data_IF_161815743681
#
_entry.id   IF_161815743681
#
_cell.length_a   1.000
_cell.length_b   1.000
_cell.length_c   1.000
_cell.angle_alpha   90.00
_cell.angle_beta   90.00
_cell.angle_gamma   90.00
#
_symmetry.space_group_name_H-M   'P 1'
#
loop_
_entity.id
_entity.type
_entity.pdbx_description
1 polymer ?
#
# COMPACT_ATOMS: atom_id res chain seq x y z
N UNK A 1 -11.52 -30.32 -16.45
CA UNK A 1 -12.03 -30.33 -15.07
C UNK A 1 -10.72 -31.03 -13.93
N UNK A 2 -10.01 -30.45 -13.38
CA UNK A 2 -9.59 -31.29 -12.67
C UNK A 2 -9.53 -30.10 -11.33
N UNK A 3 -10.56 -30.58 -10.34
CA UNK A 3 -10.69 -30.21 -8.88
C UNK A 3 -9.12 -29.97 -8.36
N UNK A 4 -8.63 -28.63 -8.18
CA UNK A 4 -7.00 -28.67 -7.50
C UNK A 4 -7.67 -28.36 -5.94
N UNK A 5 -7.64 -29.41 -5.26
CA UNK A 5 -7.98 -29.13 -3.75
C UNK A 5 -7.15 -27.82 -2.67
N UNK A 6 -7.66 -27.28 -2.66
CA UNK A 6 -7.52 -26.01 -1.59
C UNK A 6 -6.97 -26.58 -0.35
N UNK A 7 -5.73 -26.34 0.32
CA UNK A 7 -5.84 -26.70 1.08
C UNK A 7 -6.72 -26.65 2.74
N UNK A 8 -8.16 -27.18 2.70
CA UNK A 8 -8.43 -27.43 4.05
C UNK A 8 -7.66 -27.35 5.09
N UNK A 9 -7.72 -25.76 6.13
CA UNK A 9 -7.15 -25.72 7.14
C UNK A 9 -7.63 -26.84 8.19
N UNK A 10 -7.02 -27.49 8.85
CA UNK A 10 -7.34 -28.55 9.66
C UNK A 10 -7.53 -28.40 10.54
N UNK A 11 -8.84 -28.16 11.09
CA UNK A 11 -9.76 -27.85 12.22
C UNK A 11 -8.96 -28.71 13.49
N UNK A 12 -8.60 -29.75 13.50
CA UNK A 12 -8.32 -30.60 14.05
C UNK A 12 -6.89 -30.51 15.06
N UNK A 13 -5.89 -30.22 13.78
CA UNK A 13 -4.41 -29.56 14.33
C UNK A 13 -4.96 -28.42 14.94
N UNK A 14 -5.48 -27.42 14.40
CA UNK A 14 -5.74 -26.13 15.36
C UNK A 14 -6.39 -26.80 16.91
N UNK A 15 -6.99 -27.14 17.07
CA UNK A 15 -7.71 -27.82 18.32
C UNK A 15 -6.34 -28.48 18.85
N UNK A 16 -5.82 -29.14 18.45
CA UNK A 16 -4.66 -29.65 18.92
C UNK A 16 -3.61 -28.72 19.97
N UNK A 17 -3.11 -28.15 18.95
CA UNK A 17 -2.70 -26.66 19.47
C UNK A 17 -3.33 -25.90 20.32
N UNK A 18 -4.01 -25.50 20.86
CA UNK A 18 -5.40 -24.60 21.62
C UNK A 18 -5.30 -25.69 22.75
N UNK A 19 -5.24 -26.70 22.53
CA UNK A 19 -5.15 -27.86 23.95
C UNK A 19 -3.75 -28.28 24.43
N UNK A 20 -2.68 -27.88 23.64
CA UNK A 20 -1.43 -28.22 24.21
C UNK A 20 -1.30 -26.58 25.03
N UNK A 21 -1.70 -25.33 24.94
CA UNK A 21 -1.13 -24.11 25.14
C UNK A 21 -2.30 -23.74 26.07
N UNK A 22 -3.46 -24.53 26.58
CA UNK A 22 -4.33 -23.91 27.91
C UNK A 22 -3.39 -24.78 29.05
N UNK A 23 -3.13 -24.06 29.88
CA UNK A 23 -2.33 -24.45 31.16
C UNK A 23 -3.64 -25.13 31.78
N UNK A 24 -3.72 -26.25 32.21
CA UNK A 24 -4.22 -27.23 32.74
C UNK A 24 -3.90 -27.01 34.91
N UNK A 25 -5.21 -25.69 35.23
CA UNK A 25 -5.48 -25.98 36.84
C UNK A 25 -6.44 -27.05 37.19
N UNK A 26 -6.62 -27.56 37.75
CA UNK A 26 -7.52 -28.18 38.69
C UNK A 26 -8.68 -27.57 39.26
N UNK A 27 -9.71 -28.09 38.83
CA UNK A 27 -11.25 -27.69 39.15
C UNK A 27 -10.86 -26.99 40.99
N UNK A 28 -11.92 -25.36 41.13
CA UNK A 28 -12.78 -25.77 41.92
C UNK A 28 -14.19 -25.24 41.29
N UNK A 29 -15.26 -26.28 41.51
CA UNK A 29 -16.58 -25.52 40.92
C UNK A 29 -16.94 -24.84 41.95
N UNK A 30 -17.67 -23.87 41.99
CA UNK A 30 -18.92 -23.32 42.39
C UNK A 30 -19.58 -22.75 41.29
N UNK A 31 -20.97 -22.81 40.67
CA UNK A 31 -21.56 -21.64 40.58
C UNK A 31 -23.48 -21.80 41.16
N UNK A 32 -23.59 -20.73 41.56
CA UNK A 32 -23.93 -19.91 40.76
C UNK A 32 -24.04 -18.46 41.27
N UNK A 33 -24.10 -17.89 40.70
CA UNK A 33 -24.56 -16.07 40.85
C UNK A 33 -24.66 -15.54 39.47
N UNK A 34 -26.17 -15.46 39.34
CA UNK A 34 -26.45 -14.51 38.00
C UNK A 34 -26.40 -13.17 38.10
N UNK A 35 -25.34 -12.71 37.72
CA UNK A 35 -25.45 -11.00 37.66
C UNK A 35 -24.89 -10.94 36.11
N UNK A 36 -26.13 -10.62 35.56
CA UNK A 36 -25.79 -9.62 34.45
C UNK A 36 -25.58 -8.52 34.37
N UNK A 37 -24.02 -8.32 34.54
CA UNK A 37 -23.06 -7.00 34.91
C UNK A 37 -23.01 -6.68 32.99
N UNK A 38 -24.21 -6.07 32.45
CA UNK A 38 -24.11 -5.40 31.07
C UNK A 38 -22.44 -5.42 30.76
N UNK A 39 -22.56 -6.13 29.51
CA UNK A 39 -21.26 -5.84 28.50
C UNK A 39 -20.72 -4.28 28.51
N UNK A 40 -19.96 -3.76 29.10
CA UNK A 40 -19.00 -2.69 29.14
C UNK A 40 -18.70 -2.48 28.02
N UNK A 41 -19.81 -2.31 26.81
CA UNK A 41 -18.93 -1.84 25.80
C UNK A 41 -18.83 0.03 25.91
N UNK A 42 -17.57 -0.06 25.63
CA UNK A 42 -16.87 1.48 25.55
C UNK A 42 -17.93 2.03 24.37
N UNK A 43 -18.80 2.53 24.65
CA UNK A 43 -20.04 3.62 23.93
C UNK A 43 -18.81 5.25 23.27
N UNK A 44 -18.34 5.01 22.47
CA UNK A 44 -17.41 6.57 22.47
C UNK A 44 -18.63 6.99 21.96
N UNK A 45 -18.84 8.04 23.21
CA UNK A 45 -19.45 9.33 22.95
C UNK A 45 -18.84 10.22 21.77
N UNK A 46 -19.08 10.28 20.42
CA UNK A 46 -18.92 11.34 19.44
C UNK A 46 -20.01 12.91 20.37
N UNK A 47 -18.99 13.73 20.56
CA UNK A 47 -19.82 15.26 21.10
C UNK A 47 -20.44 15.68 19.34
N UNK A 48 -21.71 16.37 19.29
CA UNK A 48 -22.38 16.71 18.03
C UNK A 48 -21.70 17.70 17.87
N UNK A 49 -20.05 17.81 16.43
CA UNK A 49 -19.98 18.67 15.82
C UNK A 49 -21.56 19.70 15.24
N UNK A 50 -21.01 21.23 16.40
CA UNK A 50 -22.06 22.00 15.48
C UNK A 50 -21.16 22.66 14.81
N UNK A 51 -21.89 22.34 13.87
CA UNK A 51 -22.15 23.45 12.22
C UNK A 51 -22.25 24.16 11.99
N UNK A 52 -21.26 25.57 13.11
CA UNK A 52 -21.44 27.11 12.91
C UNK A 52 -21.07 27.44 11.19
N UNK A 53 -22.42 27.73 10.97
CA UNK A 53 -22.17 28.00 9.13
C UNK A 53 -22.04 29.47 9.49
N UNK A 54 -20.40 29.94 8.95
CA UNK A 54 -20.17 31.32 8.69
C UNK A 54 -20.31 31.95 7.36
N UNK A 55 -20.99 32.33 7.13
CA UNK A 55 -21.32 32.98 5.79
C UNK A 55 -20.10 33.59 5.33
N UNK A 56 -20.53 33.55 3.88
CA UNK A 56 -19.25 34.11 2.89
C UNK A 56 -18.28 35.79 3.45
N UNK A 57 -17.59 35.29 2.95
CA UNK A 57 -16.50 37.08 2.07
C UNK A 57 -15.91 36.59 1.14
N UNK A 58 -16.48 36.94 -0.19
CA UNK A 58 -14.94 37.12 -1.59
C UNK A 58 -14.49 38.24 -1.09
N UNK A 59 -12.81 38.07 -1.67
CA UNK A 59 -12.62 38.61 -2.15
C UNK A 59 -11.80 38.93 -3.53
N UNK A 60 -12.69 39.11 -4.55
CA UNK A 60 -12.25 39.82 -5.98
C UNK A 60 -11.01 39.03 -6.13
N UNK A 61 -10.72 38.15 -6.81
CA UNK A 61 -9.60 37.80 -7.84
C UNK A 61 -8.30 39.00 -8.32
N UNK A 62 -7.23 39.21 -8.13
CA UNK A 62 -6.40 39.27 -9.69
C UNK A 62 -5.69 38.32 -10.06
N UNK A 63 -5.84 38.15 -11.26
CA UNK A 63 -4.74 37.58 -12.54
C UNK A 63 -4.58 35.90 -12.11
N UNK A 64 -5.37 35.33 -13.46
CA UNK A 64 -4.93 33.76 -13.83
C UNK A 64 -2.93 33.70 -13.58
N UNK A 65 -3.57 32.64 -12.38
CA UNK A 65 -2.25 31.94 -12.48
C UNK A 65 -2.62 30.84 -13.58
N UNK A 66 -2.43 31.11 -14.69
CA UNK A 66 -2.16 30.42 -15.93
C UNK A 66 -1.72 28.85 -15.22
N UNK A 67 -2.27 27.66 -15.25
CA UNK A 67 -2.21 26.23 -15.14
C UNK A 67 -0.89 26.34 -16.13
N UNK A 68 0.02 26.55 -15.62
CA UNK A 68 1.32 25.81 -16.25
C UNK A 68 0.73 24.15 -16.22
N UNK A 69 0.38 23.78 -17.17
CA UNK A 69 0.16 22.47 -17.50
C UNK A 69 1.96 22.34 -17.60
N UNK A 70 2.46 22.07 -16.77
CA UNK A 70 4.41 21.64 -16.29
C UNK A 70 4.35 20.66 -17.27
N UNK A 71 3.96 20.70 -18.37
CA UNK A 71 4.90 19.37 -19.78
C UNK A 71 6.12 19.04 -19.12
N UNK A 72 5.44 17.89 -18.48
CA UNK A 72 6.45 16.66 -18.25
C UNK A 72 7.63 16.81 -18.75
N UNK A 73 8.92 17.29 -18.59
CA UNK A 73 10.04 17.24 -19.10
C UNK A 73 10.37 15.43 -19.09
N UNK A 74 10.12 14.72 -19.74
CA UNK A 74 10.16 13.03 -20.15
C UNK A 74 12.02 13.12 -19.73
N UNK A 75 12.74 12.37 -19.45
CA UNK A 75 13.82 12.38 -19.25
C UNK A 75 14.65 10.71 -20.71
N UNK A 76 15.36 10.91 -20.71
CA UNK A 76 15.55 10.79 -22.08
C UNK A 76 15.68 8.68 -21.67
N UNK A 77 16.20 8.65 -20.72
CA UNK A 77 16.39 7.10 -20.11
C UNK A 77 17.45 7.06 -18.71
N UNK A 78 16.61 6.23 -17.99
CA UNK A 78 17.24 5.86 -16.92
C UNK A 78 18.10 5.18 -16.60
N UNK A 79 19.55 5.48 -15.90
CA UNK A 79 20.58 4.69 -15.92
C UNK A 79 20.73 3.84 -14.97
N UNK A 80 20.28 4.35 -13.69
CA UNK A 80 20.29 3.73 -12.33
C UNK A 80 18.74 3.99 -11.62
N UNK A 81 18.93 2.63 -10.75
CA UNK A 81 17.12 3.45 -9.92
C UNK A 81 16.99 4.41 -8.77
N UNK A 82 18.26 4.76 -8.55
CA UNK A 82 18.13 6.26 -7.80
C UNK A 82 17.25 7.22 -8.78
N UNK A 83 17.99 7.73 -10.13
CA UNK A 83 17.73 8.83 -10.93
C UNK A 83 16.22 8.25 -11.41
N UNK A 84 15.40 7.29 -11.50
CA UNK A 84 14.26 6.79 -11.74
C UNK A 84 13.25 7.21 -10.61
N UNK A 85 14.05 7.09 -9.30
CA UNK A 85 12.79 7.04 -8.11
C UNK A 85 12.83 8.90 -7.82
N UNK A 86 14.03 9.48 -8.24
CA UNK A 86 14.23 10.79 -8.58
C UNK A 86 13.05 11.63 -9.08
N UNK A 87 13.43 11.16 -10.00
CA UNK A 87 12.36 11.73 -11.15
C UNK A 87 10.65 11.54 -10.78
N UNK A 88 10.57 10.66 -10.81
CA UNK A 88 9.18 10.16 -10.04
C UNK A 88 8.88 10.69 -8.77
N UNK A 89 9.70 11.06 -7.59
CA UNK A 89 9.26 11.42 -6.58
C UNK A 89 9.27 13.48 -7.10
N UNK A 90 9.82 14.30 -8.10
CA UNK A 90 9.54 15.37 -8.43
C UNK A 90 8.19 15.45 -9.25
N UNK A 91 8.02 14.40 -10.04
CA UNK A 91 6.81 14.94 -10.79
C UNK A 91 5.51 14.42 -9.79
N UNK A 92 5.26 13.42 -9.11
CA UNK A 92 4.29 12.84 -8.33
C UNK A 92 4.14 13.84 -6.73
N UNK A 93 5.31 14.21 -6.68
CA UNK A 93 5.65 15.07 -5.38
C UNK A 93 5.33 14.33 -3.83
N UNK A 94 5.85 13.17 -3.88
CA UNK A 94 6.44 12.13 -2.85
C UNK A 94 7.40 12.89 -1.37
N UNK A 95 6.83 12.24 -0.84
CA UNK A 95 7.61 12.36 0.42
C UNK A 95 8.91 11.17 0.64
N UNK A 96 8.64 10.15 -0.18
CA UNK A 96 9.67 9.28 -0.33
C UNK A 96 9.59 8.49 -0.98
N UNK A 97 10.57 7.81 -2.14
CA UNK A 97 10.37 6.60 -2.87
C UNK A 97 10.98 5.20 -2.63
N UNK A 98 10.72 4.35 -3.18
CA UNK A 98 11.98 3.31 -3.15
C UNK A 98 11.68 2.09 -4.23
N UNK A 99 12.29 1.38 -4.29
CA UNK A 99 12.45 -0.29 -5.24
C UNK A 99 12.60 -1.17 -4.82
N UNK A 100 11.35 -2.19 -4.89
CA UNK A 100 11.58 -3.40 -4.43
C UNK A 100 12.27 -4.51 -5.45
N UNK A 101 12.84 -5.68 -5.39
CA UNK A 101 13.04 -6.72 -6.40
C UNK A 101 11.78 -7.68 -6.21
N UNK A 102 12.01 -8.46 -7.20
CA UNK A 102 11.26 -9.55 -6.93
C UNK A 102 10.81 -10.29 -5.91
N UNK A 103 12.23 -10.36 -4.93
CA UNK A 103 12.64 -10.88 -3.93
C UNK A 103 12.28 -10.28 -2.39
N UNK A 104 11.58 -9.07 -2.78
CA UNK A 104 11.25 -8.19 -1.91
C UNK A 104 12.12 -7.01 -0.69
N UNK A 105 13.20 -7.59 -1.58
CA UNK A 105 14.38 -6.69 -1.24
C UNK A 105 14.38 -5.09 -1.85
N UNK A 106 14.58 -4.35 -0.50
CA UNK A 106 14.50 -2.57 -1.28
C UNK A 106 16.12 -2.38 -2.02
N UNK A 107 16.44 -2.59 -3.33
CA UNK A 107 17.50 -2.34 -3.60
C UNK A 107 17.88 -0.46 -4.36
N UNK A 108 16.74 0.03 -3.74
CA UNK A 108 17.15 1.33 -4.28
C UNK A 108 16.05 1.89 -3.33
N UNK A 109 16.25 2.99 -2.48
CA UNK A 109 15.38 4.43 -1.33
C UNK A 109 15.76 5.74 -1.76
N UNK A 110 15.03 6.47 -1.43
CA UNK A 110 15.35 8.18 -1.41
C UNK A 110 14.08 8.93 -0.98
N UNK A 111 14.00 10.13 -0.51
CA UNK A 111 13.43 10.89 0.93
C UNK A 111 13.59 10.53 2.27
N UNK A 112 12.07 10.53 2.97
CA UNK A 112 11.82 10.26 4.35
C UNK A 112 11.32 9.08 4.52
N UNK A 113 12.13 7.66 4.39
CA UNK A 113 11.62 6.90 4.66
C UNK A 113 11.41 6.18 6.50
N UNK A 114 10.56 5.91 7.25
CA UNK A 114 10.65 5.10 8.41
C UNK A 114 11.71 4.03 8.41
N UNK A 115 12.67 4.60 9.23
CA UNK A 115 13.77 3.59 9.20
C UNK A 115 13.07 2.00 9.67
N UNK A 116 11.76 2.39 10.62
CA UNK A 116 11.19 0.81 11.25
C UNK A 116 9.95 0.33 10.75
N UNK A 117 9.89 -0.65 9.79
CA UNK A 117 8.86 -0.98 9.17
C UNK A 117 9.30 -1.04 7.56
N UNK A 118 9.64 -0.38 7.05
CA UNK A 118 10.27 -0.52 5.62
C UNK A 118 10.85 -1.90 5.40
N UNK A 119 11.48 -2.11 6.20
CA UNK A 119 12.52 -3.40 5.93
C UNK A 119 11.43 -4.86 5.21
N UNK A 120 10.48 -4.98 5.70
CA UNK A 120 10.02 -5.58 5.33
C UNK A 120 8.32 -5.69 4.29
N UNK A 121 8.46 -3.99 3.76
CA UNK A 121 7.59 -3.59 2.91
C UNK A 121 7.65 -4.02 1.90
N UNK A 122 8.58 -4.40 1.25
CA UNK A 122 9.22 -5.31 -0.11
C UNK A 122 8.69 -6.86 -0.05
N UNK A 123 8.63 -7.37 0.77
CA UNK A 123 7.86 -8.93 0.81
C UNK A 123 7.03 -8.83 0.77
N UNK A 124 6.00 -8.06 1.86
CA UNK A 124 4.59 -7.82 1.80
C UNK A 124 3.97 -7.61 0.61
N UNK A 125 4.47 -6.48 -0.19
CA UNK A 125 4.22 -5.85 -1.16
C UNK A 125 4.24 -7.33 -2.81
N UNK A 126 5.23 -7.86 -2.77
CA UNK A 126 4.95 -8.35 -3.62
C UNK A 126 4.37 -10.17 -3.40
N UNK A 127 4.24 -10.25 -1.80
CA UNK A 127 3.13 -11.19 -1.23
C UNK A 127 1.84 -10.81 -1.78
N UNK A 128 1.45 -9.72 -1.77
CA UNK A 128 -0.01 -8.92 -2.04
C UNK A 128 0.08 -8.96 -3.38
N UNK A 129 1.08 -8.57 -4.99
CA UNK A 129 0.53 -8.51 -5.97
C UNK A 129 0.88 -10.41 -6.06
N UNK A 130 1.35 -11.45 -5.49
CA UNK A 130 1.57 -12.87 -6.14
C UNK A 130 -0.02 -13.20 -5.76
N UNK A 131 -0.80 -12.85 -4.48
CA UNK A 131 -2.02 -13.03 -3.97
C UNK A 131 -2.77 -12.63 -5.11
N UNK A 132 -2.84 -11.40 -5.44
CA UNK A 132 -3.89 -10.79 -6.28
C UNK A 132 -4.19 -11.07 -7.86
N UNK A 133 -3.28 -11.96 -8.18
CA UNK A 133 -2.93 -12.49 -9.67
C UNK A 133 -3.53 -14.15 -9.16
N UNK A 134 -3.48 -15.08 -8.61
CA UNK A 134 -3.60 -15.92 -8.09
C UNK A 134 -5.27 -15.88 -7.61
N UNK A 135 -6.00 -14.36 -7.62
CA UNK A 135 -7.26 -14.82 -7.06
C UNK A 135 -8.06 -14.35 -8.26
N UNK A 136 -7.53 -13.52 -9.12
CA UNK A 136 -8.33 -13.70 -10.83
C UNK A 136 -7.27 -13.88 -11.85
N UNK A 137 -6.64 -14.69 -12.41
CA UNK A 137 -5.68 -15.24 -13.33
C UNK A 137 -6.10 -14.89 -14.66
N UNK A 138 -7.36 -14.08 -14.80
CA UNK A 138 -8.25 -14.31 -15.80
C UNK A 138 -8.62 -12.33 -16.35
N UNK A 139 -8.05 -11.64 -14.90
CA UNK A 139 -8.08 -10.06 -14.80
C UNK A 139 -6.90 -9.60 -15.72
N UNK A 140 -5.97 -10.05 -16.32
CA UNK A 140 -4.84 -9.59 -16.58
C UNK A 140 -3.40 -9.32 -15.56
N UNK A 141 -2.65 -8.62 -16.02
CA UNK A 141 -1.32 -8.51 -15.34
C UNK A 141 -1.73 -6.78 -14.27
N UNK A 142 -1.68 -6.93 -12.68
CA UNK A 142 -1.32 -5.96 -12.05
C UNK A 142 -0.30 -5.28 -12.43
N UNK A 143 -0.41 -4.33 -12.39
CA UNK A 143 0.05 -2.99 -12.66
C UNK A 143 0.40 -1.73 -11.82
N UNK A 144 -0.44 -1.99 -11.01
CA UNK A 144 -0.58 -0.62 -9.92
C UNK A 144 -0.77 -0.98 -8.50
N UNK A 145 -0.59 -0.58 -7.45
CA UNK A 145 -1.57 -0.90 -6.47
C UNK A 145 -1.20 0.30 -5.42
N UNK A 146 -2.57 0.48 -5.28
CA UNK A 146 -2.66 1.46 -4.48
C UNK A 146 -3.75 1.26 -2.76
N UNK A 147 -2.51 2.02 -1.89
CA UNK A 147 -2.66 1.91 -0.29
C UNK A 147 -3.18 3.17 0.13
N UNK A 148 -4.60 3.82 1.11
CA UNK A 148 -5.15 4.43 1.15
C UNK A 148 -4.60 4.27 2.72
N UNK A 149 -4.16 5.03 3.21
CA UNK A 149 -4.58 5.47 4.89
C UNK A 149 -4.47 6.73 5.47
N UNK A 150 -5.43 7.28 5.67
CA UNK A 150 -6.12 7.83 6.11
C UNK A 150 -5.69 9.15 5.55
N UNK A 151 -4.74 10.42 5.85
CA UNK A 151 -4.20 11.41 4.89
C UNK A 151 -2.57 10.87 4.54
N UNK A 152 -2.43 9.31 4.35
CA UNK A 152 -1.34 8.93 3.51
C UNK A 152 -1.63 7.80 2.77
N UNK A 153 -0.55 7.68 1.73
CA UNK A 153 -0.81 7.22 0.68
C UNK A 153 0.48 6.30 0.69
N UNK A 154 0.38 5.14 -0.02
CA UNK A 154 1.59 4.30 -0.57
C UNK A 154 0.46 3.49 -2.12
N UNK A 155 1.89 3.97 -2.87
CA UNK A 155 1.08 3.12 -4.14
C UNK A 155 2.68 3.11 -4.78
N UNK A 156 2.29 1.56 -5.23
CA UNK A 156 3.07 0.97 -5.89
C UNK A 156 3.33 0.30 -7.61
N UNK A 157 3.90 0.78 -8.17
CA UNK A 157 4.40 0.46 -10.02
C UNK A 157 4.68 -0.88 -9.54
N UNK A 158 4.13 -1.52 -10.55
CA UNK A 158 4.75 -3.04 -10.74
C UNK A 158 5.29 -3.14 -12.29
N UNK A 159 6.53 -2.87 -12.64
CA UNK A 159 7.51 -2.52 -13.84
C UNK A 159 7.96 -4.18 -13.86
N UNK A 160 7.28 -5.15 -14.85
CA UNK A 160 7.78 -6.39 -15.38
C UNK A 160 9.14 -6.47 -16.59
N UNK A 161 9.49 -7.62 -16.07
CA UNK A 161 10.54 -8.20 -17.03
C UNK A 161 10.79 -9.20 -17.89
N UNK A 162 11.46 -9.80 -18.48
CA UNK A 162 11.28 -10.62 -19.63
C UNK A 162 11.91 -11.81 -18.90
N UNK A 163 11.61 -12.37 -17.91
CA UNK A 163 11.66 -13.77 -17.14
C UNK A 163 10.71 -14.03 -15.67
N UNK A 164 9.70 -13.72 -15.93
CA UNK A 164 8.16 -13.37 -14.66
C UNK A 164 9.42 -13.08 -13.55
N UNK A 165 10.34 -11.92 -13.72
CA UNK A 165 10.83 -11.02 -12.56
C UNK A 165 10.06 -9.71 -12.32
N UNK A 166 10.15 -8.61 -11.37
CA UNK A 166 8.91 -7.54 -11.63
C UNK A 166 10.24 -6.82 -10.50
N UNK A 167 10.22 -5.71 -10.66
CA UNK A 167 10.54 -4.30 -9.90
C UNK A 167 8.83 -3.83 -9.34
N UNK A 168 9.06 -3.77 -7.90
CA UNK A 168 7.81 -2.66 -7.76
C UNK A 168 9.05 -1.04 -6.98
N UNK A 169 7.93 -0.43 -8.03
CA UNK A 169 8.33 1.33 -7.85
C UNK A 169 7.85 1.60 -6.79
N UNK A 170 7.71 1.92 -5.48
CA UNK A 170 6.76 2.72 -4.49
C UNK A 170 6.64 3.80 -3.99
N UNK A 171 5.78 4.25 -4.09
CA UNK A 171 6.04 6.01 -4.00
C UNK A 171 5.03 6.36 -2.35
N UNK A 172 5.71 6.97 -1.69
CA UNK A 172 5.08 7.61 -0.11
C UNK A 172 4.55 8.89 0.21
N UNK A 173 3.33 9.09 -0.24
CA UNK A 173 2.31 9.92 0.12
C UNK A 173 2.70 11.18 -0.76
N UNK A 174 2.80 10.47 -2.44
CA UNK A 174 2.08 11.65 -3.70
C UNK A 174 1.11 12.43 -3.08
N UNK A 175 1.63 13.25 -4.00
CA UNK A 175 -0.09 14.11 -4.09
C UNK A 175 -1.10 13.47 -5.37
N UNK A 176 -2.38 13.92 -4.56
CA UNK A 176 -3.28 13.51 -5.17
C UNK A 176 -3.19 13.58 -6.93
N UNK A 177 -2.82 14.22 -7.70
CA UNK A 177 -2.68 14.69 -8.48
C UNK A 177 -1.58 13.78 -9.64
N UNK A 178 -1.47 12.70 -8.89
CA UNK A 178 -0.20 11.65 -9.45
C UNK A 178 -1.19 10.66 -10.46
N UNK A 179 -2.42 10.67 -10.53
CA UNK A 179 -3.22 9.78 -10.98
C UNK A 179 -3.05 9.77 -12.57
N UNK A 180 -2.95 11.42 -12.41
CA UNK A 180 -2.97 12.07 -13.90
C UNK A 180 -1.44 11.82 -14.49
N UNK A 181 -0.28 11.10 -13.90
CA UNK A 181 0.96 11.13 -14.17
C UNK A 181 1.11 9.40 -14.51
N UNK A 182 0.27 8.71 -14.07
CA UNK A 182 0.48 6.89 -13.88
C UNK A 182 1.25 6.42 -15.27
N UNK A 183 0.60 6.85 -16.39
CA UNK A 183 0.57 6.64 -17.75
C UNK A 183 1.85 6.62 -18.40
N UNK A 184 2.45 8.24 -17.97
CA UNK A 184 3.63 9.04 -18.22
C UNK A 184 5.05 8.14 -17.48
N UNK A 185 4.96 7.46 -16.08
CA UNK A 185 5.61 6.92 -15.02
C UNK A 185 5.89 5.40 -15.83
N UNK A 186 4.39 4.87 -16.19
CA UNK A 186 4.13 3.61 -16.40
C UNK A 186 5.53 3.77 -17.88
N UNK A 187 4.98 4.66 -19.10
CA UNK A 187 5.81 4.34 -19.83
C UNK A 187 7.31 4.33 -19.86
N UNK A 188 7.88 5.89 -18.83
CA UNK A 188 8.67 5.72 -18.61
C UNK A 188 10.03 5.11 -18.17
N UNK A 189 9.45 4.26 -16.83
CA UNK A 189 10.17 3.62 -16.60
C UNK A 189 10.09 2.05 -17.11
N UNK A 190 9.10 1.73 -17.89
CA UNK A 190 8.96 0.51 -18.87
C UNK A 190 10.25 0.70 -19.92
N UNK A 191 10.16 1.41 -20.64
CA UNK A 191 11.61 2.13 -21.30
C UNK A 191 12.53 1.91 -21.22
N UNK A 192 12.97 2.54 -19.69
CA UNK A 192 13.99 2.64 -19.42
C UNK A 192 14.88 1.42 -18.55
N UNK A 193 13.60 0.12 -18.41
CA UNK A 193 14.07 -1.19 -17.68
C UNK A 193 15.16 -1.68 -18.49
N UNK A 194 15.23 -1.70 -19.33
CA UNK A 194 16.58 -2.55 -20.03
C UNK A 194 18.05 -1.82 -19.69
N UNK A 195 17.99 -0.54 -19.48
CA UNK A 195 19.34 0.00 -19.17
C UNK A 195 19.39 0.36 -17.60
N UNK A 196 18.55 0.01 -16.74
CA UNK A 196 18.89 0.72 -15.10
C UNK A 196 20.00 -0.41 -14.71
N UNK A 197 20.81 0.09 -13.53
CA UNK A 197 21.72 -0.99 -13.14
C UNK A 197 21.25 -0.60 -11.59
#
# INVERSE_FOLDING_TARGET
>A
MRDQNVPLYNLEQAQKILTRLSPVMPEQIQTPVVQEDEASFVRLSLPPLTVEKRAESLPTHPAAEADQEQRLELPPHFNTWEDCISWCMEVTRSDAAFVVDSQGFIIASRGRIPARGIECIGAELVCAVELLERMDPDSGNLTWVDLDFDRRRLVGFIAPTDNDEFYIVGLLAPAPAYYNHKQAITSQIIESLPGID
#
